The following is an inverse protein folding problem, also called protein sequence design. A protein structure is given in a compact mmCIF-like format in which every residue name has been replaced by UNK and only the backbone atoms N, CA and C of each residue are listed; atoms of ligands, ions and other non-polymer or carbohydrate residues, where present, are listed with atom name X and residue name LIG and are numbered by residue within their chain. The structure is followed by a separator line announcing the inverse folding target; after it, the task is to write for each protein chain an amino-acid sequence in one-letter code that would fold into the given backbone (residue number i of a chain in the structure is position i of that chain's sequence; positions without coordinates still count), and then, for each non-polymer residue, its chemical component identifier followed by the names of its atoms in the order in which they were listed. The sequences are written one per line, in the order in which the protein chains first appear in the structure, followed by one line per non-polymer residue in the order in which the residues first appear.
data_IF_095192401929
#
_entry.id   IF_095192401929
#
_cell.length_a   1.000
_cell.length_b   1.000
_cell.length_c   1.000
_cell.angle_alpha   90.00
_cell.angle_beta   90.00
_cell.angle_gamma   90.00
#
_symmetry.space_group_name_H-M   'P 1'
#
loop_
_entity.id
_entity.type
_entity.pdbx_description
1 polymer ?
#
# COMPACT_ATOMS: atom_id res chain seq x y z
N UNK A 1 -9.63 38.94 2.48
CA UNK A 1 -11.20 38.31 1.96
C UNK A 1 -11.79 37.76 2.81
N UNK A 2 -13.11 38.02 2.49
CA UNK A 2 -14.38 38.10 3.34
C UNK A 2 -14.95 36.16 3.05
N UNK A 3 -15.31 35.77 3.61
CA UNK A 3 -16.20 34.47 3.83
C UNK A 3 -17.35 34.73 2.95
N UNK A 4 -17.73 34.15 1.86
CA UNK A 4 -19.20 34.74 1.37
C UNK A 4 -19.87 33.98 1.65
N UNK A 5 -19.82 32.27 1.13
CA UNK A 5 -20.09 31.38 1.76
C UNK A 5 -19.54 29.91 1.63
N UNK A 6 -20.86 29.03 2.43
CA UNK A 6 -20.32 27.71 3.16
C UNK A 6 -21.19 27.08 2.52
N UNK A 7 -20.69 26.32 1.54
CA UNK A 7 -22.15 25.28 0.70
C UNK A 7 -21.71 23.77 0.74
N UNK A 8 -22.42 22.97 1.33
CA UNK A 8 -21.98 21.62 1.85
C UNK A 8 -21.83 20.91 0.30
N UNK A 9 -20.88 19.99 0.33
CA UNK A 9 -20.81 19.05 -0.92
C UNK A 9 -21.71 17.78 -1.14
N UNK A 10 -22.07 16.79 -1.59
CA UNK A 10 -22.51 15.70 -2.45
C UNK A 10 -22.54 14.70 -0.90
N UNK A 11 -21.28 14.98 -0.15
CA UNK A 11 -20.86 14.46 0.96
C UNK A 11 -21.18 15.25 1.57
N UNK A 12 -22.07 14.79 2.92
CA UNK A 12 -22.92 15.82 3.79
C UNK A 12 -21.48 16.16 4.86
N UNK A 13 -20.20 14.96 4.63
CA UNK A 13 -19.24 15.56 5.66
C UNK A 13 -18.15 16.39 5.16
N UNK A 14 -18.21 17.04 4.11
CA UNK A 14 -17.32 17.92 3.24
C UNK A 14 -18.37 19.25 2.82
N UNK A 15 -17.71 20.45 2.69
CA UNK A 15 -18.46 21.96 2.63
C UNK A 15 -17.30 22.58 1.42
N UNK A 16 -17.87 23.37 1.24
CA UNK A 16 -17.13 24.02 -0.35
C UNK A 16 -16.77 25.39 0.36
N UNK A 17 -15.84 26.02 0.27
CA UNK A 17 -15.76 27.81 1.45
C UNK A 17 -15.57 28.50 -0.30
N UNK A 18 -16.39 29.56 -0.08
CA UNK A 18 -16.42 30.44 -0.90
C UNK A 18 -15.48 32.04 -0.23
N UNK A 19 -14.75 32.40 -0.92
CA UNK A 19 -14.16 34.07 -0.32
C UNK A 19 -14.20 35.11 -1.41
N UNK A 20 -14.86 36.36 -0.80
CA UNK A 20 -15.15 36.77 -2.41
C UNK A 20 -15.90 37.04 -3.66
N UNK A 21 -17.19 35.94 -3.31
CA UNK A 21 -17.71 35.46 -4.26
C UNK A 21 -16.99 34.11 -5.27
N UNK A 22 -15.97 34.00 -4.69
CA UNK A 22 -15.28 32.68 -5.52
C UNK A 22 -14.82 31.61 -4.88
N UNK A 23 -14.76 30.50 -5.12
CA UNK A 23 -14.58 29.13 -4.75
C UNK A 23 -13.19 29.21 -4.14
N UNK A 24 -12.83 28.75 -2.95
CA UNK A 24 -11.50 29.10 -2.19
C UNK A 24 -11.03 27.75 -2.21
N UNK A 25 -11.65 26.73 -1.56
CA UNK A 25 -11.20 24.82 -0.50
C UNK A 25 -12.12 24.50 -0.46
N UNK A 26 -12.24 23.25 -0.84
CA UNK A 26 -12.96 22.61 -0.17
C UNK A 26 -12.46 21.68 1.41
N UNK A 27 -13.54 21.44 2.16
CA UNK A 27 -13.16 21.84 3.90
C UNK A 27 -13.74 20.38 4.56
N UNK A 28 -13.82 19.54 5.79
CA UNK A 28 -14.62 18.69 6.03
C UNK A 28 -15.33 19.97 6.96
N UNK A 29 -16.57 19.31 7.17
CA UNK A 29 -17.55 20.32 7.67
C UNK A 29 -17.43 20.57 8.96
N UNK A 30 -16.77 19.19 10.19
CA UNK A 30 -15.85 19.27 11.24
C UNK A 30 -14.98 20.53 11.42
N UNK A 31 -14.25 20.77 10.60
CA UNK A 31 -12.87 21.66 10.76
C UNK A 31 -14.08 23.19 10.64
N UNK A 32 -14.93 23.00 9.75
CA UNK A 32 -15.71 24.90 9.87
C UNK A 32 -16.18 24.66 10.65
N UNK A 33 -17.42 23.87 11.75
CA UNK A 33 -17.75 24.18 13.06
C UNK A 33 -16.98 24.03 13.97
N UNK A 34 -15.86 23.47 14.45
CA UNK A 34 -14.61 22.85 15.32
C UNK A 34 -14.14 24.91 15.64
N UNK A 35 -13.80 25.39 14.19
CA UNK A 35 -13.05 26.61 14.47
C UNK A 35 -14.01 27.97 13.76
N UNK A 36 -15.54 27.33 14.27
CA UNK A 36 -16.49 28.34 14.24
C UNK A 36 -16.49 29.49 13.25
N UNK A 37 -15.93 29.00 11.65
CA UNK A 37 -15.67 29.76 10.58
C UNK A 37 -17.54 30.11 10.13
N UNK A 38 -17.35 31.17 10.09
CA UNK A 38 -18.97 31.74 9.45
C UNK A 38 -18.65 32.99 8.18
N UNK A 39 -20.03 32.91 7.22
CA UNK A 39 -19.76 33.93 6.34
C UNK A 39 -19.87 35.09 6.76
N UNK A 40 -19.45 36.51 6.54
CA UNK A 40 -18.81 37.91 6.88
C UNK A 40 -17.96 37.31 7.57
N UNK A 41 -16.77 36.24 7.57
CA UNK A 41 -15.89 36.40 8.42
C UNK A 41 -14.28 37.05 7.82
N UNK A 42 -13.79 38.23 8.25
CA UNK A 42 -12.39 38.67 7.66
C UNK A 42 -11.31 37.79 8.15
N UNK A 43 -10.80 37.00 6.60
CA UNK A 43 -9.29 36.18 6.93
C UNK A 43 -8.55 36.42 5.68
N UNK A 44 -7.39 36.28 6.10
CA UNK A 44 -6.40 36.08 4.96
C UNK A 44 -6.35 35.05 4.33
N UNK A 45 -6.29 34.84 3.19
CA UNK A 45 -5.87 33.43 2.45
C UNK A 45 -5.09 32.42 2.97
N UNK A 46 -3.14 33.05 3.45
CA UNK A 46 -2.90 32.18 4.24
C UNK A 46 -3.48 31.59 5.87
N UNK A 47 -3.58 32.43 6.13
CA UNK A 47 -4.42 32.01 7.66
C UNK A 47 -5.41 31.25 7.44
N UNK A 48 -6.63 31.50 6.57
CA UNK A 48 -7.24 30.63 6.33
C UNK A 48 -7.26 28.69 5.76
N UNK A 49 -5.95 28.72 4.75
CA UNK A 49 -5.76 27.49 4.12
C UNK A 49 -4.84 26.87 5.14
N UNK A 50 -4.06 27.55 6.23
CA UNK A 50 -2.97 26.35 7.17
C UNK A 50 -3.70 26.16 7.83
N UNK A 51 -4.93 26.95 8.32
CA UNK A 51 -5.98 26.36 9.15
C UNK A 51 -6.91 25.17 8.97
N UNK A 52 -7.16 25.28 7.39
CA UNK A 52 -8.06 23.94 6.89
C UNK A 52 -6.93 22.91 6.79
N UNK A 53 -5.68 23.19 6.28
CA UNK A 53 -4.50 21.85 6.15
C UNK A 53 -4.53 21.48 7.69
N UNK A 54 -4.09 22.06 8.68
CA UNK A 54 -3.92 21.65 9.86
C UNK A 54 -5.08 20.91 10.43
N UNK A 55 -6.05 21.05 10.33
CA UNK A 55 -6.91 20.42 10.84
C UNK A 55 -7.32 19.17 9.87
N UNK A 56 -7.39 19.37 8.75
CA UNK A 56 -7.33 18.19 7.96
C UNK A 56 -6.23 16.96 8.02
N UNK A 57 -5.34 17.78 8.41
CA UNK A 57 -4.08 16.65 8.40
C UNK A 57 -4.03 16.16 9.68
N UNK A 58 -5.15 16.57 10.76
CA UNK A 58 -5.70 15.67 12.18
C UNK A 58 -6.33 14.70 11.87
N UNK A 59 -7.18 15.23 11.07
CA UNK A 59 -8.30 14.09 10.78
C UNK A 59 -7.57 13.04 9.81
N UNK A 60 -6.50 13.02 8.19
CA UNK A 60 -6.22 12.56 8.00
C UNK A 60 -5.35 11.16 9.00
N UNK A 61 -4.55 12.02 9.67
CA UNK A 61 -3.80 11.21 10.87
C UNK A 61 -4.17 10.16 11.64
N UNK A 62 -5.76 10.76 11.73
CA UNK A 62 -6.65 9.64 12.74
C UNK A 62 -7.01 8.70 11.77
N UNK A 63 -7.39 8.68 10.47
CA UNK A 63 -8.00 7.98 9.74
C UNK A 63 -6.93 7.19 9.22
N UNK A 64 -5.62 7.78 9.00
CA UNK A 64 -4.76 6.69 9.06
C UNK A 64 -4.07 5.44 9.90
N UNK A 65 -4.56 6.19 11.18
CA UNK A 65 -4.56 5.28 12.21
C UNK A 65 -5.21 4.36 12.53
N UNK A 66 -6.69 4.35 11.92
CA UNK A 66 -7.66 3.56 11.50
C UNK A 66 -7.21 2.44 10.88
N UNK A 67 -6.67 2.63 9.71
CA UNK A 67 -6.29 1.82 8.71
C UNK A 67 -4.97 0.73 9.04
N UNK A 68 -3.99 1.66 9.79
CA UNK A 68 -2.87 0.63 10.49
C UNK A 68 -3.40 -0.08 11.74
N UNK A 69 -4.18 0.11 12.41
CA UNK A 69 -4.74 -0.57 13.63
C UNK A 69 -5.02 -2.00 13.50
N UNK A 70 -5.72 -2.26 12.08
CA UNK A 70 -6.45 -3.73 11.27
C UNK A 70 -5.40 -4.22 10.86
N UNK A 71 -4.37 -3.39 9.81
CA UNK A 71 -2.88 -4.24 9.47
C UNK A 71 -2.16 -3.26 9.24
N UNK A 72 -0.82 -4.11 8.64
CA UNK A 72 0.41 -3.13 8.32
C UNK A 72 -0.07 -2.82 6.89
N UNK A 73 0.34 -1.73 6.58
CA UNK A 73 0.09 -0.83 4.99
C UNK A 73 1.57 -0.39 5.04
N UNK A 74 1.84 -0.13 3.69
CA UNK A 74 3.08 0.82 3.24
C UNK A 74 2.63 2.24 2.84
N UNK A 75 3.52 3.02 2.94
CA UNK A 75 3.44 4.48 2.95
C UNK A 75 2.59 4.63 1.55
N UNK A 76 2.57 3.73 0.32
CA UNK A 76 1.74 3.83 -0.86
C UNK A 76 0.36 3.56 -0.86
N UNK A 77 0.59 2.71 0.07
CA UNK A 77 -1.22 2.26 0.36
C UNK A 77 -1.84 2.78 1.21
N UNK A 78 -1.25 3.62 1.81
CA UNK A 78 -1.98 4.50 3.04
C UNK A 78 -2.17 6.00 2.20
N UNK A 79 -1.27 6.55 1.47
CA UNK A 79 -1.27 7.28 0.48
C UNK A 79 -2.90 7.55 -0.20
N UNK A 80 -2.87 6.34 -0.97
CA UNK A 80 -3.55 6.16 -1.98
C UNK A 80 -5.18 5.61 -1.74
N UNK A 81 -5.05 5.04 -0.19
CA UNK A 81 -6.48 5.33 0.73
C UNK A 81 -6.75 6.89 1.28
N UNK A 82 -6.04 7.59 1.35
CA UNK A 82 -6.46 9.09 2.08
C UNK A 82 -6.72 9.95 0.80
N UNK A 83 -6.09 9.87 -0.30
CA UNK A 83 -6.25 10.48 -1.65
C UNK A 83 -7.72 10.06 -2.22
N UNK A 84 -8.35 8.48 -2.29
CA UNK A 84 -9.22 8.28 -2.34
C UNK A 84 -10.42 8.87 -1.25
N UNK A 85 -10.00 8.98 0.08
CA UNK A 85 -10.89 10.16 0.61
C UNK A 85 -11.23 11.65 0.53
N UNK A 86 -10.37 11.93 -0.61
CA UNK A 86 -10.25 13.10 -1.29
C UNK A 86 -9.62 14.27 -0.49
N UNK A 87 -8.37 13.38 0.88
CA UNK A 87 -7.55 14.27 1.05
C UNK A 87 -6.83 14.85 0.24
N UNK A 88 -6.10 16.58 0.15
CA UNK A 88 -5.45 17.47 -0.44
C UNK A 88 -4.13 16.64 -0.51
N UNK A 89 -2.89 16.46 -1.48
CA UNK A 89 -1.97 16.26 -1.16
C UNK A 89 -1.18 16.71 0.07
N UNK A 90 -0.70 17.91 0.22
CA UNK A 90 -0.33 18.65 1.31
C UNK A 90 -0.60 17.87 2.84
N UNK A 91 -2.22 17.79 2.83
CA UNK A 91 -2.68 17.07 3.94
C UNK A 91 -2.26 15.39 4.66
N UNK A 92 -2.18 14.88 3.02
CA UNK A 92 -1.66 13.63 3.08
C UNK A 92 -0.19 13.84 3.51
N UNK A 93 0.93 14.68 2.83
CA UNK A 93 2.13 14.67 3.05
C UNK A 93 2.35 14.63 4.84
N UNK A 94 1.78 15.75 5.32
CA UNK A 94 1.84 16.11 6.74
C UNK A 94 1.35 15.00 7.32
N UNK A 95 0.38 13.97 7.63
CA UNK A 95 -0.38 13.23 8.07
C UNK A 95 0.68 11.94 7.93
N UNK A 96 1.26 11.86 6.80
CA UNK A 96 2.41 10.61 6.52
C UNK A 96 3.47 10.67 7.01
N UNK A 97 3.80 11.91 7.20
CA UNK A 97 5.26 12.21 8.01
C UNK A 97 5.62 12.44 9.26
N UNK A 98 4.14 12.87 9.98
CA UNK A 98 3.87 12.56 11.50
C UNK A 98 3.43 11.23 11.69
N UNK A 99 2.65 9.94 11.04
CA UNK A 99 3.16 8.73 11.42
C UNK A 99 4.42 8.06 11.26
N UNK A 100 5.11 8.30 10.32
CA UNK A 100 7.05 8.27 10.64
C UNK A 100 7.38 8.80 11.79
N UNK A 101 6.99 9.96 11.88
CA UNK A 101 8.14 10.77 12.94
C UNK A 101 7.42 9.89 14.26
N UNK A 102 6.59 9.42 14.50
CA UNK A 102 5.73 8.28 15.72
C UNK A 102 6.08 7.12 15.53
N UNK A 103 6.92 6.80 14.11
CA UNK A 103 7.36 5.29 14.29
C UNK A 103 5.94 4.04 13.42
N UNK A 104 4.48 4.78 13.19
CA UNK A 104 3.10 3.68 13.35
C UNK A 104 3.70 3.37 11.86
N UNK A 105 4.33 3.88 10.80
CA UNK A 105 4.38 3.41 9.47
C UNK A 105 5.99 3.20 9.41
N UNK A 106 6.64 2.10 8.68
CA UNK A 106 8.08 1.26 8.07
C UNK A 106 7.92 0.60 7.19
N UNK A 107 7.72 1.67 5.95
CA UNK A 107 7.92 0.04 4.93
C UNK A 107 8.96 -1.33 5.10
N UNK A 108 10.08 -0.64 6.10
CA UNK A 108 11.11 -1.92 6.47
C UNK A 108 10.32 -3.04 6.93
N UNK A 109 9.47 -2.43 8.35
CA UNK A 109 8.63 -3.52 8.91
C UNK A 109 8.11 -4.03 7.99
N UNK A 110 7.18 -3.58 7.06
CA UNK A 110 6.16 -3.73 5.64
C UNK A 110 6.79 -5.04 5.31
N UNK A 111 7.95 -4.70 4.51
CA UNK A 111 8.48 -5.26 3.56
C UNK A 111 8.93 -6.91 4.49
N UNK A 112 9.35 -6.75 5.85
CA UNK A 112 9.59 -7.57 6.46
C UNK A 112 8.42 -8.61 6.40
N UNK A 113 7.45 -8.10 6.95
CA UNK A 113 6.10 -8.78 7.27
C UNK A 113 5.62 -9.73 6.30
N UNK A 114 5.35 -8.57 4.85
CA UNK A 114 5.48 -9.48 3.59
C UNK A 114 6.18 -11.07 3.06
N UNK A 115 8.01 -10.53 3.12
CA UNK A 115 8.65 -11.78 3.20
C UNK A 115 8.09 -12.79 3.73
N UNK A 116 7.85 -12.38 5.73
CA UNK A 116 7.79 -13.45 6.03
C UNK A 116 6.26 -14.28 6.09
N UNK A 117 5.22 -13.84 5.52
CA UNK A 117 4.03 -13.94 5.44
C UNK A 117 4.12 -14.74 4.38
N UNK A 118 4.83 -14.56 3.01
CA UNK A 118 4.71 -15.14 1.88
C UNK A 118 5.93 -16.37 0.92
N UNK A 119 6.04 -17.09 2.31
CA UNK A 119 6.91 -18.85 2.03
C UNK A 119 6.80 -19.41 1.39
N UNK A 120 5.22 -19.28 0.45
CA UNK A 120 4.64 -19.98 -0.52
C UNK A 120 5.08 -19.68 -1.84
N UNK A 121 5.91 -18.31 -1.73
CA UNK A 121 5.92 -17.83 -3.29
C UNK A 121 7.38 -17.39 -3.85
N UNK A 122 7.64 -17.93 -4.99
CA UNK A 122 9.08 -17.65 -5.41
C UNK A 122 9.42 -15.74 -4.84
N UNK A 123 11.12 -15.68 -4.98
CA UNK A 123 11.38 -14.22 -4.72
C UNK A 123 11.09 -13.12 -5.85
N UNK A 124 10.99 -13.93 -7.15
CA UNK A 124 10.07 -12.71 -8.19
C UNK A 124 8.71 -12.40 -7.77
N UNK A 125 8.41 -13.20 -7.19
CA UNK A 125 6.30 -13.21 -7.01
C UNK A 125 6.47 -12.14 -6.15
N UNK A 126 7.29 -12.78 -4.67
CA UNK A 126 7.48 -11.59 -3.49
C UNK A 126 7.87 -10.11 -4.35
N UNK A 127 8.82 -10.19 -4.55
CA UNK A 127 9.25 -9.16 -5.42
C UNK A 127 8.43 -8.21 -6.31
N UNK A 128 7.36 -8.54 -6.85
CA UNK A 128 6.40 -8.23 -7.28
C UNK A 128 5.36 -7.49 -7.04
N UNK A 129 5.24 -8.38 -5.39
CA UNK A 129 4.41 -7.49 -4.42
C UNK A 129 4.95 -6.62 -3.78
N UNK A 130 6.09 -6.15 -3.88
CA UNK A 130 6.64 -4.89 -2.79
C UNK A 130 6.59 -4.31 -3.96
N UNK A 131 7.40 -4.24 -5.02
CA UNK A 131 7.18 -3.16 -5.55
C UNK A 131 5.52 -2.55 -5.91
N UNK A 132 4.52 -3.41 -6.31
CA UNK A 132 3.13 -3.05 -6.40
C UNK A 132 2.84 -2.30 -4.80
N UNK A 133 2.97 -2.46 -4.06
CA UNK A 133 2.76 -1.93 -2.51
C UNK A 133 4.01 -0.70 -2.58
N UNK A 134 4.75 -0.27 -3.13
CA UNK A 134 5.70 0.69 -3.44
C UNK A 134 6.84 0.65 -2.76
N UNK A 135 7.07 -0.32 -1.91
CA UNK A 135 8.32 -0.44 -1.29
C UNK A 135 9.88 -0.59 -2.28
N UNK A 136 10.13 0.34 -1.98
CA UNK A 136 11.89 0.52 -2.73
C UNK A 136 12.43 -0.57 -3.69
N UNK A 137 13.14 -0.61 -4.49
CA UNK A 137 13.67 -1.45 -5.22
C UNK A 137 14.83 -2.23 -4.32
N UNK A 138 15.52 -0.91 -3.63
CA UNK A 138 16.66 -1.28 -2.95
C UNK A 138 16.42 -2.07 -1.15
N UNK A 139 15.46 -1.35 -1.01
CA UNK A 139 14.84 -2.23 0.57
C UNK A 139 14.07 -3.13 0.09
N UNK A 140 13.67 -3.99 -1.12
CA UNK A 140 12.91 -5.36 -1.74
C UNK A 140 14.38 -6.19 -1.93
N UNK A 141 14.70 -5.28 -2.40
CA UNK A 141 16.30 -6.44 -2.57
C UNK A 141 16.67 -7.18 -1.61
N UNK A 142 17.15 -6.11 -0.18
CA UNK A 142 17.67 -6.39 1.01
C UNK A 142 16.86 -7.18 1.62
N UNK A 143 15.60 -7.21 1.74
CA UNK A 143 14.58 -8.58 2.52
C UNK A 143 14.95 -9.65 1.77
N UNK A 144 14.67 -9.61 0.07
CA UNK A 144 14.92 -10.72 -0.71
C UNK A 144 15.92 -11.85 -0.25
N UNK A 145 16.91 -11.07 -0.14
CA UNK A 145 18.46 -11.36 0.26
C UNK A 145 18.33 -12.34 1.15
N UNK A 146 17.59 -11.92 1.94
CA UNK A 146 16.79 -13.22 3.63
C UNK A 146 16.62 -14.50 3.20
N UNK A 147 15.94 -14.98 1.55
CA UNK A 147 15.54 -15.97 1.63
C UNK A 147 16.39 -16.59 0.92
N UNK A 148 17.17 -17.69 1.35
CA UNK A 148 17.74 -18.88 0.60
C UNK A 148 17.30 -19.85 -0.59
N UNK A 149 18.52 -19.67 -1.30
CA UNK A 149 18.28 -20.28 -2.16
C UNK A 149 17.70 -21.82 -1.88
N UNK A 150 17.59 -22.85 -0.67
CA UNK A 150 17.37 -23.39 -0.36
C UNK A 150 15.59 -23.34 0.18
N UNK A 151 15.87 -22.35 0.76
CA UNK A 151 13.99 -22.08 1.13
C UNK A 151 13.48 -21.95 -0.40
N UNK A 152 13.70 -21.14 -1.56
CA UNK A 152 13.03 -21.11 -2.54
C UNK A 152 12.96 -21.90 -3.35
N UNK A 153 14.06 -23.64 -3.21
CA UNK A 153 13.90 -24.36 -3.92
C UNK A 153 12.80 -24.88 -3.18
N UNK A 154 13.06 -25.27 -1.47
CA UNK A 154 11.65 -25.92 -1.09
C UNK A 154 10.50 -25.79 -1.19
N UNK A 155 10.46 -24.21 -1.63
CA UNK A 155 9.05 -23.86 -2.21
C UNK A 155 8.69 -23.92 -2.99
N UNK A 156 9.62 -24.20 -4.56
CA UNK A 156 8.96 -24.69 -5.72
C UNK A 156 8.81 -26.63 -5.98
N UNK A 157 9.30 -27.15 -4.90
CA UNK A 157 9.07 -28.78 -4.39
C UNK A 157 7.54 -28.76 -4.25
N UNK A 158 7.19 -27.79 -2.61
CA UNK A 158 5.79 -27.92 -2.23
C UNK A 158 5.14 -27.48 -3.78
N UNK A 159 5.32 -26.76 -4.48
CA UNK A 159 4.22 -26.16 -5.55
C UNK A 159 4.22 -27.50 -6.56
N UNK A 160 5.18 -27.77 -7.02
CA UNK A 160 5.46 -29.04 -7.51
C UNK A 160 4.84 -30.19 -7.25
N UNK A 161 4.46 -30.76 -5.99
CA UNK A 161 3.97 -32.10 -5.53
C UNK A 161 2.61 -31.42 -5.05
N UNK A 162 2.13 -30.18 -5.28
CA UNK A 162 0.49 -30.08 -5.04
C UNK A 162 0.24 -29.89 -6.78
N UNK A 163 0.91 -29.62 -7.40
CA UNK A 163 0.59 -29.80 -8.98
C UNK A 163 0.28 -30.69 -9.55
N UNK A 164 1.46 -31.68 -9.15
CA UNK A 164 1.32 -32.96 -9.53
C UNK A 164 0.69 -34.33 -9.15
N UNK A 165 0.02 -34.04 -8.17
CA UNK A 165 -0.96 -34.82 -7.15
C UNK A 165 -1.76 -35.36 -8.08
N UNK A 166 -1.88 -36.63 -8.35
CA UNK A 166 -2.69 -37.55 -8.73
C UNK A 166 -2.20 -37.74 -11.04
N UNK A 167 -1.14 -37.21 -10.97
CA UNK A 167 -0.59 -37.07 -12.32
C UNK A 167 0.68 -38.46 -12.53
N UNK A 168 0.49 -38.62 -13.50
CA UNK A 168 1.83 -39.30 -13.80
C UNK A 168 2.79 -38.71 -14.34
N UNK A 169 4.52 -39.20 -13.52
CA UNK A 169 5.60 -38.56 -14.40
C UNK A 169 5.92 -39.03 -15.70
N UNK A 170 5.34 -38.14 -16.38
CA UNK A 170 5.40 -38.32 -17.77
C UNK A 170 6.47 -37.03 -18.46
N UNK A 171 6.47 -36.60 -20.08
CA UNK A 171 7.20 -36.07 -20.46
C UNK A 171 6.17 -34.42 -20.83
N UNK A 172 5.25 -35.20 -20.99
CA UNK A 172 3.60 -33.71 -20.95
C UNK A 172 3.38 -32.95 -19.72
N UNK A 173 3.01 -34.25 -18.28
CA UNK A 173 3.52 -33.79 -17.53
C UNK A 173 4.22 -32.90 -17.23
N UNK A 174 5.60 -33.54 -17.38
CA UNK A 174 6.50 -32.42 -16.62
C UNK A 174 7.00 -31.52 -17.39
N UNK A 175 6.71 -31.25 -18.92
CA UNK A 175 6.70 -29.62 -19.55
C UNK A 175 5.53 -29.20 -18.77
N UNK A 176 4.23 -29.33 -18.79
CA UNK A 176 3.22 -28.58 -17.65
C UNK A 176 3.84 -28.18 -16.58
N UNK A 177 4.47 -28.57 -15.97
CA UNK A 177 5.05 -28.78 -13.95
C UNK A 177 6.36 -27.41 -14.79
N UNK A 178 7.22 -27.55 -15.50
CA UNK A 178 8.44 -26.41 -16.35
C UNK A 178 7.40 -25.36 -16.47
N UNK A 179 6.26 -25.26 -17.05
CA UNK A 179 6.09 -23.93 -17.32
C UNK A 179 4.33 -23.76 -16.61
N UNK A 180 4.68 -24.35 -15.08
CA UNK A 180 3.71 -23.84 -14.43
C UNK A 180 4.48 -23.00 -13.14
N UNK A 181 5.62 -23.63 -12.83
CA UNK A 181 6.47 -22.98 -12.33
C UNK A 181 7.18 -21.87 -12.76
N UNK A 182 7.24 -22.10 -13.87
CA UNK A 182 8.23 -20.66 -14.74
C UNK A 182 7.23 -19.58 -14.61
N UNK A 183 5.59 -19.52 -14.42
CA UNK A 183 4.63 -18.77 -14.75
C UNK A 183 4.39 -18.15 -13.03
N UNK A 184 5.07 -18.84 -11.40
CA UNK A 184 5.38 -18.74 -10.79
C UNK A 184 6.80 -17.89 -10.20
N UNK A 185 7.72 -17.67 -11.17
CA UNK A 185 8.38 -17.02 -11.33
C UNK A 185 9.46 -17.77 -10.60
N UNK A 186 9.90 -18.57 -10.37
CA UNK A 186 10.96 -19.82 -10.16
C UNK A 186 11.97 -19.67 -11.33
N UNK A 187 13.46 -19.52 -11.14
CA UNK A 187 14.59 -19.53 -12.36
C UNK A 187 14.48 -20.58 -12.98
N UNK A 188 15.19 -21.32 -13.85
CA UNK A 188 15.30 -22.43 -14.79
C UNK A 188 16.13 -23.24 -14.04
N UNK A 189 16.80 -22.67 -13.01
CA UNK A 189 17.82 -23.67 -12.10
C UNK A 189 17.04 -24.67 -11.62
N UNK A 190 16.49 -23.46 -10.51
CA UNK A 190 15.54 -24.28 -9.42
C UNK A 190 14.47 -25.14 -10.22
N UNK A 191 13.79 -24.83 -11.43
CA UNK A 191 12.90 -25.85 -12.12
C UNK A 191 13.64 -27.13 -12.24
N UNK A 192 14.45 -26.94 -13.26
CA UNK A 192 15.06 -28.14 -13.56
C UNK A 192 15.85 -28.77 -12.76
N UNK A 193 16.25 -28.38 -10.96
CA UNK A 193 16.51 -29.15 -9.83
C UNK A 193 15.01 -29.48 -9.36
N UNK A 194 14.29 -29.21 -9.55
CA UNK A 194 12.95 -30.21 -8.93
C UNK A 194 12.13 -31.19 -10.08
N UNK A 195 12.49 -30.83 -11.88
CA UNK A 195 12.06 -31.94 -12.28
C UNK A 195 12.97 -32.92 -12.51
N UNK A 196 14.57 -33.27 -11.92
CA UNK A 196 15.58 -33.94 -11.87
C UNK A 196 14.62 -35.06 -11.12
N UNK A 197 14.36 -33.73 -9.48
CA UNK A 197 13.60 -35.32 -8.30
C UNK A 197 12.64 -36.26 -8.64
N UNK A 198 11.73 -35.03 -9.66
CA UNK A 198 10.62 -36.04 -9.84
C UNK A 198 11.09 -37.05 -11.08
N UNK A 199 12.08 -37.22 -12.07
CA UNK A 199 12.49 -38.43 -12.52
C UNK A 199 13.16 -39.69 -12.01
N UNK A 200 13.78 -39.08 -10.70
CA UNK A 200 14.50 -39.94 -10.34
C UNK A 200 13.89 -40.60 -9.45
N UNK A 201 12.37 -40.84 -8.70
CA UNK A 201 11.47 -41.27 -8.14
C UNK A 201 10.56 -42.11 -8.87
N UNK A 202 11.03 -42.26 -10.39
CA UNK A 202 10.48 -43.66 -11.20
C UNK A 202 11.18 -44.87 -10.94
#
# INVERSE_FOLDING_TARGET
MVITDIKSQKSKDRVNIYTDYKFFSGALAETVLQKNLKVGDEVTEQELDELLISSESRYAFDKAIDYISRRLHSEKELRTKLKTKGFRPVVIDRAIDKLKEYNYISDENFAAAIVQSTKNKSKREISYILQTKGVGAELANKYLAIISDDDELLCAETLAVKHMRGKETNEKNLANLYAYLSRKGFNSDVITHVLHKFKEQK
#
